data_IF_937172728970
#
_entry.id   IF_937172728970
#
_cell.length_a   1.000
_cell.length_b   1.000
_cell.length_c   1.000
_cell.angle_alpha   90.00
_cell.angle_beta   90.00
_cell.angle_gamma   90.00
#
_symmetry.space_group_name_H-M   'P 1'
#
loop_
_entity.id
_entity.type
_entity.pdbx_description
1 polymer ?
#
# COMPACT_ATOMS: atom_id res chain seq x y z
N UNK A 1 0.75 -13.03 -4.08
CA UNK A 1 1.20 -12.43 -3.13
C UNK A 1 1.24 -12.46 -2.06
N UNK A 2 1.99 -12.54 -1.08
CA UNK A 2 2.12 -13.02 0.77
C UNK A 2 2.02 -11.35 1.41
N UNK A 3 1.05 -11.47 2.38
CA UNK A 3 1.27 -10.24 3.43
C UNK A 3 1.52 -10.92 4.63
N UNK A 4 2.25 -9.95 5.16
CA UNK A 4 2.58 -10.37 6.26
C UNK A 4 2.28 -9.44 7.49
N UNK A 5 1.74 -9.15 8.66
CA UNK A 5 1.68 -7.98 9.42
C UNK A 5 1.64 -8.60 10.86
N UNK A 6 2.49 -7.31 11.92
CA UNK A 6 2.70 -7.46 13.15
C UNK A 6 2.83 -5.99 13.87
N UNK A 7 2.66 -5.65 15.30
CA UNK A 7 3.06 -4.74 16.11
C UNK A 7 3.65 -4.60 16.64
N UNK A 8 4.19 -3.83 17.24
CA UNK A 8 5.23 -3.70 18.10
C UNK A 8 6.46 -4.19 17.69
N UNK A 9 7.20 -4.85 18.15
CA UNK A 9 8.76 -5.80 18.04
C UNK A 9 8.01 -6.63 17.04
N UNK A 10 6.63 -6.98 16.25
CA UNK A 10 6.24 -7.67 15.57
C UNK A 10 6.13 -7.10 13.72
N UNK A 11 6.17 -6.24 14.78
CA UNK A 11 5.84 -4.35 13.47
C UNK A 11 7.41 -4.46 13.19
N UNK A 12 8.34 -4.10 13.29
CA UNK A 12 10.12 -4.55 13.76
C UNK A 12 10.18 -5.75 12.69
N UNK A 13 9.91 -6.67 12.84
CA UNK A 13 9.86 -7.75 12.54
C UNK A 13 9.38 -7.91 11.06
N UNK A 14 8.26 -7.78 10.92
CA UNK A 14 6.95 -8.08 9.48
C UNK A 14 8.28 -6.90 8.33
N UNK A 15 8.40 -4.85 8.19
CA UNK A 15 9.60 -4.82 7.64
C UNK A 15 10.84 -5.72 7.02
N UNK A 16 11.30 -6.10 8.55
CA UNK A 16 12.67 -7.17 8.27
C UNK A 16 12.58 -8.40 7.65
N UNK A 17 11.19 -9.13 7.49
CA UNK A 17 11.11 -10.20 6.71
C UNK A 17 10.60 -9.67 4.71
N UNK A 18 9.94 -8.34 4.90
CA UNK A 18 9.74 -8.14 4.30
C UNK A 18 10.91 -7.57 3.04
N UNK A 19 12.15 -6.87 3.72
CA UNK A 19 13.19 -6.35 3.29
C UNK A 19 14.19 -7.79 2.87
N UNK A 20 14.60 -8.60 3.72
CA UNK A 20 14.97 -9.93 3.43
C UNK A 20 14.31 -11.16 2.38
N UNK A 21 13.17 -10.46 2.82
CA UNK A 21 12.39 -11.84 1.28
C UNK A 21 11.55 -11.67 0.88
N UNK A 22 11.63 -10.34 -0.22
CA UNK A 22 10.13 -9.68 -1.01
C UNK A 22 10.10 -10.44 -2.12
N UNK A 23 10.67 -11.87 -2.22
CA UNK A 23 10.41 -12.32 -3.10
C UNK A 23 9.10 -13.59 -2.69
N UNK A 24 8.99 -13.82 -0.95
CA UNK A 24 7.98 -14.25 -0.08
C UNK A 24 6.84 -13.43 0.44
N UNK A 25 7.55 -12.42 0.88
CA UNK A 25 6.71 -11.31 1.54
C UNK A 25 6.66 -9.77 0.87
N UNK A 26 5.32 -9.49 0.52
CA UNK A 26 5.40 -8.42 -0.59
C UNK A 26 4.42 -7.11 -0.37
N UNK A 27 3.93 -7.51 0.90
CA UNK A 27 2.11 -6.44 1.43
C UNK A 27 2.81 -6.48 2.91
N UNK A 28 3.09 -5.48 3.78
CA UNK A 28 3.30 -5.06 4.89
C UNK A 28 2.61 -4.42 5.83
N UNK A 29 1.95 -4.73 7.05
CA UNK A 29 1.14 -4.14 7.89
C UNK A 29 1.71 -3.95 8.83
N UNK A 30 2.51 -2.70 9.08
CA UNK A 30 3.54 -2.39 9.76
C UNK A 30 2.67 -1.57 10.85
N UNK A 31 2.28 -2.13 11.74
CA UNK A 31 1.49 -1.17 13.08
C UNK A 31 2.34 -0.91 14.26
N UNK A 32 2.15 0.45 14.75
CA UNK A 32 3.27 0.89 15.95
C UNK A 32 4.49 0.09 16.75
N UNK A 33 5.25 0.14 15.07
CA UNK A 33 6.75 -0.83 14.97
C UNK A 33 7.49 -0.45 16.42
N UNK A 34 8.40 -1.20 16.75
CA UNK A 34 9.09 -0.73 18.26
C UNK A 34 10.68 -0.30 17.51
N UNK A 35 10.55 0.54 16.69
CA UNK A 35 11.54 1.28 16.25
C UNK A 35 12.87 1.46 16.77
N UNK A 36 12.05 2.00 18.20
CA UNK A 36 13.53 2.15 19.49
C UNK A 36 14.35 1.15 19.63
N UNK A 37 14.33 0.17 19.01
CA UNK A 37 14.66 -1.39 19.45
C UNK A 37 16.33 -1.06 18.66
N UNK A 38 17.17 -1.86 19.61
CA UNK A 38 18.77 -1.90 19.51
C UNK A 38 19.38 -0.48 18.83
N UNK A 39 19.03 0.52 19.47
CA UNK A 39 19.85 1.57 19.00
C UNK A 39 19.14 2.01 17.74
N UNK A 40 18.00 1.92 17.27
CA UNK A 40 17.04 2.35 15.94
C UNK A 40 17.44 1.10 14.58
N UNK A 41 17.97 0.18 15.15
CA UNK A 41 18.00 -1.08 13.77
C UNK A 41 17.31 -0.76 12.67
N UNK A 42 16.69 -0.40 13.30
CA UNK A 42 15.69 -0.12 11.45
C UNK A 42 16.13 1.14 10.71
N UNK A 43 16.33 1.82 10.78
CA UNK A 43 16.71 3.48 10.28
C UNK A 43 17.79 2.70 9.53
N UNK A 44 18.94 2.14 10.31
CA UNK A 44 20.10 1.09 9.71
C UNK A 44 20.09 0.53 8.69
N UNK A 45 18.73 -0.37 8.86
CA UNK A 45 18.65 -0.95 8.09
C UNK A 45 17.70 -0.72 6.70
N UNK A 46 16.92 0.35 6.86
CA UNK A 46 16.61 1.28 5.40
C UNK A 46 17.97 2.09 5.09
N UNK A 47 18.66 2.88 5.84
CA UNK A 47 19.54 3.49 5.08
C UNK A 47 20.43 2.67 4.34
N UNK A 48 20.52 1.45 4.58
CA UNK A 48 21.61 0.64 3.75
C UNK A 48 21.15 0.08 2.85
N UNK A 49 19.80 0.31 2.55
CA UNK A 49 19.34 -0.54 1.27
C UNK A 49 20.04 -0.03 -0.20
N UNK A 50 20.31 -0.47 -0.92
CA UNK A 50 20.76 -0.06 -2.02
C UNK A 50 19.77 1.00 -3.23
N UNK A 51 19.69 2.42 -3.12
CA UNK A 51 18.83 3.25 -4.21
C UNK A 51 18.24 2.75 -5.56
N UNK A 52 18.98 1.85 -5.89
CA UNK A 52 18.97 1.45 -8.01
C UNK A 52 17.67 -0.03 -7.21
N UNK A 53 18.36 -0.43 -5.78
CA UNK A 53 17.93 -2.10 -6.29
C UNK A 53 16.80 -2.40 -5.04
N UNK A 54 15.70 -0.95 -4.80
CA UNK A 54 14.79 -1.38 -3.48
C UNK A 54 13.76 -2.21 -4.46
N UNK A 55 13.63 -3.13 -2.95
CA UNK A 55 12.22 -4.23 -2.81
C UNK A 55 10.97 -3.85 -3.39
N UNK A 56 10.29 -3.89 -4.50
CA UNK A 56 8.80 -3.82 -4.90
C UNK A 56 7.75 -4.22 -3.99
N UNK A 57 8.12 -3.29 -2.10
CA UNK A 57 6.84 -3.53 -1.46
C UNK A 57 6.18 -2.87 -1.13
N UNK A 58 4.75 -2.94 -0.92
CA UNK A 58 3.32 -2.43 -0.59
C UNK A 58 3.36 -2.54 1.14
N UNK A 59 3.50 -1.33 1.96
CA UNK A 59 4.11 -1.09 2.95
C UNK A 59 2.54 -0.28 3.66
N UNK A 60 2.16 -0.56 4.67
CA UNK A 60 1.38 0.19 5.56
C UNK A 60 1.93 0.57 6.77
N UNK A 61 2.41 1.52 7.69
CA UNK A 61 2.62 1.81 8.70
C UNK A 61 2.23 2.79 9.11
N UNK A 62 1.51 2.57 10.65
CA UNK A 62 0.85 3.40 11.53
C UNK A 62 1.44 3.96 13.05
N UNK A 63 1.08 4.90 13.42
CA UNK A 63 1.19 4.61 14.78
C UNK A 63 0.11 5.55 15.59
N UNK A 64 -0.43 5.36 17.15
CA UNK A 64 -1.31 5.98 17.55
C UNK A 64 -0.33 7.29 18.79
N UNK A 65 -0.73 8.42 18.43
CA UNK A 65 -0.04 9.86 19.13
C UNK A 65 -0.03 9.60 20.42
N UNK A 66 -0.61 8.29 21.79
CA UNK A 66 -0.24 8.82 22.56
C UNK A 66 0.64 7.25 22.81
N UNK A 67 1.35 6.88 22.22
CA UNK A 67 2.84 6.38 22.63
C UNK A 67 4.03 6.73 22.33
N UNK A 68 5.02 6.08 23.16
CA UNK A 68 6.29 7.46 23.22
C UNK A 68 6.89 7.10 22.58
N UNK A 69 7.29 8.39 22.05
CA UNK A 69 8.19 8.68 21.00
C UNK A 69 7.43 8.25 19.44
N UNK A 70 5.70 7.93 19.52
CA UNK A 70 5.50 7.68 18.16
C UNK A 70 6.03 8.22 17.11
N UNK A 71 7.19 9.51 16.80
CA UNK A 71 7.41 10.74 16.06
C UNK A 71 8.35 9.41 15.16
N UNK A 72 8.98 8.51 15.88
CA UNK A 72 9.75 7.93 15.02
C UNK A 72 9.47 7.00 14.35
N UNK A 73 7.97 6.85 13.89
CA UNK A 73 7.20 6.49 13.00
C UNK A 73 7.18 7.34 11.86
N UNK A 74 7.41 8.90 11.63
CA UNK A 74 7.63 9.61 10.90
C UNK A 74 8.62 9.40 9.85
N UNK A 75 9.60 9.80 11.25
CA UNK A 75 11.22 9.72 10.64
C UNK A 75 10.93 7.97 9.58
N UNK A 76 10.37 7.15 9.91
CA UNK A 76 10.90 5.67 9.20
C UNK A 76 10.05 6.28 8.13
N UNK A 77 8.82 6.62 7.93
CA UNK A 77 7.88 7.00 6.88
C UNK A 77 9.01 7.71 5.81
N UNK A 78 9.50 9.30 6.44
CA UNK A 78 10.72 9.85 5.75
C UNK A 78 11.83 9.13 4.63
N UNK A 79 12.62 8.05 5.90
CA UNK A 79 13.93 7.35 5.12
C UNK A 79 12.95 6.59 4.23
N UNK A 80 11.88 6.23 4.38
CA UNK A 80 11.07 5.26 3.00
C UNK A 80 10.92 6.11 1.51
N UNK A 81 10.25 6.93 2.04
CA UNK A 81 10.27 8.15 0.78
C UNK A 81 11.51 8.61 0.16
N UNK A 82 12.56 8.58 0.65
CA UNK A 82 13.84 8.71 0.08
C UNK A 82 14.55 7.72 -0.39
N UNK A 83 13.69 6.65 -0.09
CA UNK A 83 14.44 5.52 -0.71
C UNK A 83 13.37 5.11 -1.32
N UNK A 84 12.40 5.70 -2.18
CA UNK A 84 12.02 5.82 -3.37
C UNK A 84 10.59 5.18 -3.36
N UNK A 85 10.04 5.14 -2.26
CA UNK A 85 8.63 4.59 -1.87
C UNK A 85 7.74 5.72 -2.40
N UNK A 86 6.47 5.33 -2.71
CA UNK A 86 5.34 6.45 -2.87
C UNK A 86 4.48 6.54 -1.83
N UNK A 87 4.26 7.71 -1.03
CA UNK A 87 2.78 7.86 -0.25
C UNK A 87 1.64 7.82 -0.86
N UNK A 88 0.64 7.02 -1.04
CA UNK A 88 -0.53 6.64 -1.20
C UNK A 88 -0.66 5.64 -2.30
N UNK A 89 0.40 4.79 -2.56
CA UNK A 89 0.53 4.46 -3.91
C UNK A 89 1.08 2.95 -3.33
N UNK A 90 2.80 2.93 -3.18
CA UNK A 90 3.15 1.44 -2.67
C UNK A 90 3.56 1.59 -1.08
N UNK A 91 3.57 2.88 -0.57
CA UNK A 91 3.61 3.21 0.71
C UNK A 91 2.41 4.00 1.60
N UNK A 92 1.62 3.94 2.45
CA UNK A 92 0.63 4.06 3.30
C UNK A 92 1.22 4.50 4.55
N UNK A 93 1.33 5.64 5.42
CA UNK A 93 1.51 6.48 6.63
C UNK A 93 0.00 6.99 7.38
N UNK A 94 0.30 6.34 8.32
CA UNK A 94 -1.25 6.58 9.31
C UNK A 94 -0.93 7.16 10.81
N UNK A 95 -1.75 7.95 11.42
CA UNK A 95 -1.10 8.75 12.76
C UNK A 95 -2.52 8.09 13.30
N UNK A 96 -2.82 7.54 14.12
CA UNK A 96 -4.11 7.54 15.18
C UNK A 96 -4.39 8.36 15.98
N UNK A 97 -5.02 9.36 15.85
CA UNK A 97 -5.10 10.55 17.26
C UNK A 97 -5.48 10.49 18.45
N UNK A 98 -4.75 10.23 19.70
CA UNK A 98 -4.53 9.55 20.78
C UNK A 98 -4.93 8.31 21.12
N UNK A 99 -4.58 7.48 19.71
CA UNK A 99 -4.40 5.98 20.01
C UNK A 99 -3.37 5.67 21.12
N UNK A 100 -3.10 4.48 21.93
CA UNK A 100 -2.35 4.15 22.25
C UNK A 100 -1.63 2.75 21.78
N UNK A 101 -0.45 2.23 22.15
CA UNK A 101 -0.01 0.88 22.27
C UNK A 101 -0.71 0.01 22.61
N UNK A 102 -1.87 -0.41 22.08
CA UNK A 102 -2.90 -1.38 22.73
C UNK A 102 -3.40 -2.49 21.48
N UNK A 103 -3.72 -3.87 21.42
CA UNK A 103 -4.11 -4.49 20.51
C UNK A 103 -5.96 -4.02 19.72
N UNK A 104 -6.27 -3.19 21.11
CA UNK A 104 -7.83 -2.80 20.49
C UNK A 104 -7.75 -1.13 19.74
N UNK A 105 -6.21 -0.68 19.93
CA UNK A 105 -6.07 0.44 18.57
C UNK A 105 -5.47 0.16 17.50
N UNK A 106 -5.05 -1.00 17.59
CA UNK A 106 -4.01 -1.66 16.29
C UNK A 106 -5.38 -2.57 15.75
N UNK A 107 -6.31 -3.39 16.72
CA UNK A 107 -7.77 -3.48 15.63
C UNK A 107 -8.36 -2.52 14.91
N UNK A 108 -8.40 -1.68 15.60
CA UNK A 108 -9.10 -0.20 15.17
C UNK A 108 -8.64 0.26 13.52
N UNK A 109 -7.36 0.01 13.16
CA UNK A 109 -6.29 0.37 12.17
C UNK A 109 -6.47 -0.92 11.19
N UNK A 110 -6.26 -1.96 11.14
CA UNK A 110 -6.39 -3.07 10.51
C UNK A 110 -7.24 -3.20 9.54
N UNK A 111 -8.62 -2.36 9.61
CA UNK A 111 -9.39 -2.25 7.87
C UNK A 111 -9.10 -1.47 7.05
N UNK A 112 -8.37 -0.28 7.27
CA UNK A 112 -7.67 0.67 6.53
C UNK A 112 -6.80 0.30 6.29
N UNK A 113 -5.63 -0.73 6.92
CA UNK A 113 -4.53 -1.23 6.09
C UNK A 113 -4.69 -2.46 5.20
N UNK A 114 -5.79 -3.28 5.35
CA UNK A 114 -6.55 -4.49 4.60
C UNK A 114 -6.59 -3.58 3.36
N UNK A 115 -7.66 -3.01 3.27
CA UNK A 115 -8.05 -1.81 2.16
C UNK A 115 -6.47 -1.43 1.25
N UNK A 116 -6.03 -0.59 1.92
CA UNK A 116 -4.72 -0.57 1.05
C UNK A 116 -4.09 -1.29 1.03
N UNK A 117 -3.36 -2.45 1.60
CA UNK A 117 -2.25 -3.68 1.23
C UNK A 117 -3.54 -4.60 0.03
N UNK A 118 -4.80 -4.98 -0.16
CA UNK A 118 -5.26 -5.66 -1.01
C UNK A 118 -6.36 -4.94 -1.58
N UNK A 119 -6.23 -3.53 -2.38
CA UNK A 119 -7.51 -3.01 -2.76
C UNK A 119 -8.08 -3.32 -3.52
N UNK A 120 -9.44 -3.49 -3.40
CA UNK A 120 -10.59 -4.03 -4.53
C UNK A 120 -10.45 -4.16 -5.98
N UNK A 121 -10.60 -5.35 -6.40
CA UNK A 121 -10.44 -5.15 -7.62
C UNK A 121 -11.30 -3.71 -8.76
N UNK A 122 -10.43 -3.25 -9.51
CA UNK A 122 -11.53 -2.33 -10.13
C UNK A 122 -12.70 -2.19 -10.64
N UNK A 123 -13.81 -1.26 -9.93
CA UNK A 123 -15.12 -1.70 -10.64
C UNK A 123 -14.82 -2.28 -12.18
N UNK A 124 -15.75 -3.38 -12.45
CA UNK A 124 -15.89 -3.53 -13.49
C UNK A 124 -17.06 -2.64 -14.48
N UNK A 125 -16.13 -1.95 -14.98
CA UNK A 125 -16.83 -0.62 -15.91
C UNK A 125 -17.30 -1.59 -17.22
N UNK A 126 -18.97 -2.04 -17.42
CA UNK A 126 -19.23 -2.80 -18.18
C UNK A 126 -19.28 -1.67 -19.26
N UNK A 127 -18.30 -2.53 -20.52
CA UNK A 127 -18.06 -1.49 -21.87
C UNK A 127 -19.99 -0.96 -22.11
N UNK A 128 -19.40 0.13 -22.41
CA UNK A 128 -20.25 1.07 -22.81
C UNK A 128 -20.89 0.04 -24.18
N UNK A 129 -22.56 -0.03 -24.34
CA UNK A 129 -23.13 -0.52 -25.61
C UNK A 129 -22.62 -0.52 -26.77
N UNK A 130 -22.30 -1.27 -27.65
CA UNK A 130 -21.72 -0.94 -28.90
C UNK A 130 -22.76 -0.29 -29.27
N UNK A 131 -22.35 0.89 -29.94
CA UNK A 131 -23.98 1.89 -30.72
C UNK A 131 -23.64 1.05 -32.16
N UNK A 132 -25.00 0.27 -32.35
CA UNK A 132 -25.11 -0.51 -33.67
C UNK A 132 -24.80 0.75 -34.46
N UNK A 133 -23.74 0.79 -35.15
CA UNK A 133 -23.74 1.58 -36.89
C UNK A 133 -25.03 0.82 -37.36
N UNK A 134 -26.29 1.89 -37.39
CA UNK A 134 -27.00 1.58 -38.79
C UNK A 134 -26.35 1.35 -40.31
N UNK A 135 -26.40 0.52 -40.91
CA UNK A 135 -26.04 1.11 -42.45
C UNK A 135 -27.04 1.95 -43.14
N UNK A 136 -26.86 2.59 -43.47
CA UNK A 136 -27.13 3.72 -44.67
C UNK A 136 -28.03 2.86 -45.25
N UNK A 137 -29.22 3.49 -45.60
CA UNK A 137 -30.59 3.08 -46.58
C UNK A 137 -30.10 3.16 -47.75
N UNK A 138 -29.72 1.64 -49.00
CA UNK A 138 -29.54 2.22 -49.90
C UNK A 138 -31.02 2.21 -50.93
N UNK A 139 -31.24 3.55 -51.49
CA UNK A 139 -32.72 4.16 -52.25
C UNK A 139 -31.89 3.50 -53.74
N UNK A 140 -32.77 2.23 -54.37
CA UNK A 140 -32.06 1.67 -55.69
C UNK A 140 -33.17 2.62 -56.54
N UNK A 141 -32.54 3.60 -57.46
CA UNK A 141 -33.47 3.93 -58.64
C UNK A 141 -33.33 3.38 -59.62
N UNK A 142 -35.12 3.50 -59.36
CA UNK A 142 -35.79 2.23 -60.63
C UNK A 142 -35.09 2.69 -62.18
N UNK A 143 -34.99 1.78 -62.97
CA UNK A 143 -34.79 1.60 -64.55
C UNK A 143 -36.17 2.13 -65.01
N UNK A 144 -36.13 3.13 -65.77
CA UNK A 144 -37.17 3.20 -66.37
C UNK A 144 -36.52 3.34 -67.96
N UNK A 145 -37.09 2.05 -69.11
CA UNK A 145 -36.69 2.01 -70.27
C UNK A 145 -38.20 2.31 -70.89
N UNK A 146 -37.60 2.95 -72.15
CA UNK A 146 -38.11 3.26 -73.37
C UNK A 146 -39.34 4.20 -73.65
#
# INVERSE_FOLDING_TARGET
STGVGGSSLGGLATISLGLWFPHVFSRLAVMSPSIWWDECVLYKMIDELDDEARPQLKIWLDTGTHEEGWERARVLRDALVEKGWRLHDDLHYFEDEGAGHTEAAWAHRLDAALRFLYPPPPPIIAAAPRRRVRKPLVLRRGLAAA
#
